data_IF_809920316574
#
_entry.id   IF_809920316574
#
_cell.length_a   1.000
_cell.length_b   1.000
_cell.length_c   1.000
_cell.angle_alpha   90.00
_cell.angle_beta   90.00
_cell.angle_gamma   90.00
#
_symmetry.space_group_name_H-M   'P 1'
#
loop_
_entity.id
_entity.type
_entity.pdbx_description
1 polymer ?
#
# COMPACT_ATOMS: atom_id res chain seq x y z
N UNK A 1 -4.92 -12.09 -21.55
CA UNK A 1 -3.51 -10.93 -22.32
C UNK A 1 -2.56 -10.76 -21.32
N UNK A 2 -2.58 -9.88 -20.22
CA UNK A 2 -1.41 -9.80 -19.18
C UNK A 2 -0.41 -10.81 -19.10
N UNK A 3 -1.09 -11.87 -18.75
CA UNK A 3 -0.23 -13.54 -18.26
C UNK A 3 -0.20 -14.07 -19.94
N UNK A 4 -0.31 -14.11 -20.61
CA UNK A 4 -0.27 -14.47 -21.94
C UNK A 4 1.75 -13.54 -22.26
N UNK A 5 1.43 -12.37 -22.10
CA UNK A 5 2.59 -11.68 -22.46
C UNK A 5 3.65 -11.61 -22.16
N UNK A 6 4.04 -12.55 -20.70
CA UNK A 6 4.90 -12.87 -19.90
C UNK A 6 5.47 -11.62 -18.62
N UNK A 7 4.50 -11.20 -18.25
CA UNK A 7 4.24 -9.97 -17.58
C UNK A 7 3.76 -10.63 -16.07
N UNK A 8 4.23 -10.43 -14.92
CA UNK A 8 3.94 -10.57 -13.58
C UNK A 8 2.81 -9.64 -13.21
N UNK A 9 1.48 -10.55 -12.95
CA UNK A 9 0.44 -9.93 -12.65
C UNK A 9 -0.01 -9.28 -11.26
N UNK A 10 -0.46 -8.62 -10.83
CA UNK A 10 -0.71 -8.48 -9.61
C UNK A 10 -2.15 -7.84 -9.40
N UNK A 11 -3.15 -8.37 -8.56
CA UNK A 11 -4.94 -7.75 -8.64
C UNK A 11 -4.98 -7.17 -7.21
N UNK A 12 -5.17 -6.13 -7.42
CA UNK A 12 -5.18 -5.34 -5.86
C UNK A 12 -6.99 -5.13 -5.66
N UNK A 13 -7.50 -5.50 -4.65
CA UNK A 13 -8.43 -5.46 -4.26
C UNK A 13 -8.55 -4.77 -2.80
N UNK A 14 -9.58 -3.89 -2.80
CA UNK A 14 -9.54 -3.19 -1.20
C UNK A 14 -11.05 -3.71 -0.68
N UNK A 15 -11.22 -4.88 0.41
CA UNK A 15 -12.15 -5.51 0.71
C UNK A 15 -13.40 -4.21 1.74
N UNK A 16 -14.14 -4.40 1.36
CA UNK A 16 -15.68 -3.47 1.68
C UNK A 16 -16.78 -4.18 2.01
N UNK A 17 -16.73 -4.03 3.65
CA UNK A 17 -18.23 -4.61 3.97
C UNK A 17 -19.76 -4.15 3.13
N UNK A 18 -20.60 -4.66 3.03
CA UNK A 18 -21.94 -4.69 2.40
C UNK A 18 -21.80 -4.43 0.70
N UNK A 19 -20.34 -4.48 0.41
CA UNK A 19 -19.80 -4.02 -1.39
C UNK A 19 -19.80 -5.15 -2.26
N UNK A 20 -18.10 -5.70 -1.71
CA UNK A 20 -17.98 -6.84 -2.24
C UNK A 20 -17.15 -7.86 -1.84
N UNK A 21 -17.27 -7.51 -0.52
CA UNK A 21 -17.22 -8.93 0.49
C UNK A 21 -17.42 -10.33 0.25
N UNK A 22 -18.41 -10.49 -0.70
CA UNK A 22 -18.66 -11.68 -0.92
C UNK A 22 -18.16 -12.49 -1.87
N UNK A 23 -16.60 -11.31 -2.66
CA UNK A 23 -16.49 -11.94 -3.48
C UNK A 23 -14.62 -12.25 -2.93
N UNK A 24 -14.66 -12.25 -1.91
CA UNK A 24 -12.94 -12.34 -1.28
C UNK A 24 -12.29 -13.71 -2.17
N UNK A 25 -13.52 -14.53 -1.37
CA UNK A 25 -12.62 -16.22 -1.43
C UNK A 25 -12.49 -16.21 -3.25
N UNK A 26 -13.71 -15.72 -3.88
CA UNK A 26 -13.46 -16.44 -5.41
C UNK A 26 -11.84 -15.36 -6.06
N UNK A 27 -11.97 -14.17 -5.73
CA UNK A 27 -10.82 -13.13 -5.74
C UNK A 27 -9.76 -14.13 -5.36
N UNK A 28 -9.32 -14.65 -4.52
CA UNK A 28 -7.97 -15.32 -4.04
C UNK A 28 -8.07 -17.14 -4.67
N UNK A 29 -9.12 -17.63 -5.20
CA UNK A 29 -9.67 -18.59 -6.18
C UNK A 29 -8.20 -18.21 -7.24
N UNK A 30 -8.19 -17.44 -7.79
CA UNK A 30 -7.78 -16.77 -9.02
C UNK A 30 -6.06 -17.37 -8.88
N UNK A 31 -5.47 -17.01 -7.97
CA UNK A 31 -3.93 -17.54 -7.31
C UNK A 31 -3.63 -18.94 -7.49
N UNK A 32 -5.09 -20.25 -7.49
CA UNK A 32 -4.96 -21.77 -7.44
C UNK A 32 -4.23 -22.18 -9.05
N UNK A 33 -4.94 -21.39 -9.70
CA UNK A 33 -4.85 -21.64 -11.25
C UNK A 33 -3.96 -20.82 -12.18
N UNK A 34 -3.86 -19.32 -11.80
CA UNK A 34 -3.19 -18.56 -12.57
C UNK A 34 -1.72 -17.84 -11.57
N UNK A 35 -0.74 -18.10 -12.74
CA UNK A 35 0.56 -17.35 -11.63
C UNK A 35 0.66 -15.76 -11.57
N UNK A 36 -0.07 -15.51 -10.63
CA UNK A 36 -0.36 -13.89 -10.15
C UNK A 36 -0.68 -13.91 -8.66
N UNK A 37 -0.48 -12.59 -8.54
CA UNK A 37 -0.79 -12.18 -7.23
C UNK A 37 -2.04 -11.46 -6.56
N UNK A 38 -2.81 -12.18 -6.00
CA UNK A 38 -4.16 -11.63 -5.30
C UNK A 38 -3.83 -10.56 -4.14
N UNK A 39 -4.03 -9.54 -4.22
CA UNK A 39 -3.67 -8.73 -2.93
C UNK A 39 -4.13 -8.18 -2.33
N UNK A 40 -4.76 -8.02 -1.02
CA UNK A 40 -6.09 -7.41 -0.21
C UNK A 40 -5.41 -6.33 0.23
N UNK A 41 -6.00 -5.03 0.04
CA UNK A 41 -5.17 -3.71 0.75
C UNK A 41 -6.21 -3.14 1.69
N UNK A 42 -5.82 -2.89 2.87
CA UNK A 42 -7.20 -2.33 4.01
C UNK A 42 -7.27 -1.18 3.87
N UNK A 43 -8.54 -0.74 3.50
CA UNK A 43 -8.81 0.72 3.44
C UNK A 43 -8.45 1.56 4.33
N UNK A 44 -7.65 2.41 3.80
CA UNK A 44 -7.38 3.74 4.74
C UNK A 44 -8.33 5.23 4.88
N UNK A 45 -8.12 5.55 6.25
CA UNK A 45 -9.29 6.59 6.59
C UNK A 45 -8.80 7.83 5.69
N UNK A 46 -8.63 7.86 4.46
CA UNK A 46 -8.02 9.21 3.97
C UNK A 46 -9.32 9.49 2.76
N UNK A 47 -9.86 10.96 2.97
CA UNK A 47 -10.48 11.04 1.77
C UNK A 47 -12.09 10.76 2.05
N UNK A 48 -13.11 9.96 1.36
CA UNK A 48 -14.31 9.65 1.04
C UNK A 48 -13.70 8.02 1.87
N UNK A 49 -12.70 7.53 1.57
CA UNK A 49 -12.14 6.03 2.45
C UNK A 49 -12.42 6.14 4.30
N UNK A 50 -12.37 7.41 4.66
CA UNK A 50 -12.79 7.87 5.98
C UNK A 50 -14.18 6.79 6.57
N UNK A 51 -15.00 7.52 5.71
CA UNK A 51 -16.36 6.89 6.21
C UNK A 51 -16.60 5.65 5.51
N UNK A 52 -16.13 5.01 4.62
CA UNK A 52 -16.70 3.86 4.03
C UNK A 52 -16.30 2.51 5.17
N UNK A 53 -17.56 1.86 5.36
CA UNK A 53 -17.43 0.11 5.69
C UNK A 53 -15.82 -0.14 5.04
N UNK A 54 -14.60 -0.95 5.74
CA UNK A 54 -13.68 -1.74 5.98
C UNK A 54 -13.67 -3.41 6.60
N UNK A 55 -12.86 -3.54 5.88
CA UNK A 55 -12.78 -4.82 6.27
C UNK A 55 -11.41 -5.42 6.56
N UNK A 56 -10.48 -5.27 7.86
CA UNK A 56 -9.49 -5.08 8.73
C UNK A 56 -8.48 -6.66 7.67
N UNK A 57 -7.70 -6.41 7.04
CA UNK A 57 -6.74 -7.16 6.99
C UNK A 57 -6.90 -9.03 7.46
N UNK A 58 -6.37 -9.16 9.26
CA UNK A 58 -6.74 -9.93 9.65
C UNK A 58 -7.94 -11.04 9.53
N UNK A 59 -8.99 -10.30 9.67
CA UNK A 59 -10.60 -10.72 10.01
C UNK A 59 -10.44 -11.49 7.90
N UNK A 60 -10.18 -10.73 7.03
CA UNK A 60 -9.76 -11.03 5.81
C UNK A 60 -8.87 -12.34 5.47
N UNK A 61 -7.72 -12.23 6.67
CA UNK A 61 -7.22 -13.86 6.20
C UNK A 61 -7.58 -14.59 7.14
N UNK A 62 -8.35 -14.58 8.39
CA UNK A 62 -9.27 -15.50 8.89
C UNK A 62 -10.05 -16.01 7.72
N UNK A 63 -11.18 -14.86 7.17
CA UNK A 63 -12.22 -15.80 6.81
C UNK A 63 -11.51 -16.90 5.49
N UNK A 64 -10.23 -16.37 4.18
CA UNK A 64 -9.83 -16.88 4.05
C UNK A 64 -9.38 -18.45 4.38
N UNK A 65 -8.29 -18.55 5.86
CA UNK A 65 -7.95 -19.31 6.02
C UNK A 65 -9.19 -20.26 6.86
N UNK A 66 -10.21 -19.61 6.74
CA UNK A 66 -11.39 -21.25 7.18
C UNK A 66 -12.01 -21.87 5.58
N UNK A 67 -11.75 -21.10 4.62
CA UNK A 67 -11.64 -22.08 3.54
C UNK A 67 -10.39 -22.60 2.57
N UNK A 68 -9.67 -22.37 3.37
CA UNK A 68 -7.91 -22.87 2.72
C UNK A 68 -7.37 -23.13 3.93
N UNK A 69 -7.54 -23.96 5.00
CA UNK A 69 -6.60 -24.10 5.80
C UNK A 69 -5.18 -24.05 6.20
N UNK A 70 -4.97 -24.82 5.19
CA UNK A 70 -3.46 -25.18 4.35
C UNK A 70 -2.67 -23.62 3.76
N UNK A 71 -3.64 -22.19 3.88
CA UNK A 71 -3.08 -20.96 3.37
C UNK A 71 -2.31 -20.49 4.74
N UNK A 72 -0.91 -20.95 4.29
CA UNK A 72 0.42 -20.71 5.40
C UNK A 72 1.27 -19.23 4.95
N UNK A 73 1.77 -18.23 5.66
CA UNK A 73 2.93 -17.17 5.32
C UNK A 73 4.09 -17.49 4.65
N UNK A 74 4.42 -17.09 3.65
CA UNK A 74 5.62 -17.19 2.79
C UNK A 74 6.89 -16.42 3.55
N UNK A 75 7.80 -17.47 3.23
CA UNK A 75 8.87 -17.02 3.82
C UNK A 75 9.42 -15.82 2.98
N UNK A 76 8.94 -14.41 3.71
CA UNK A 76 10.20 -13.48 2.94
C UNK A 76 11.42 -13.55 2.14
N UNK A 77 11.43 -13.61 1.14
CA UNK A 77 12.54 -13.88 0.16
C UNK A 77 13.37 -12.97 0.99
N UNK A 78 14.66 -13.00 0.89
CA UNK A 78 15.76 -11.94 1.01
C UNK A 78 16.06 -11.37 -0.60
N UNK A 79 15.03 -10.06 -1.02
CA UNK A 79 15.29 -9.41 -2.15
C UNK A 79 15.76 -8.35 -1.20
N UNK A 80 16.71 -7.74 -2.46
CA UNK A 80 17.07 -6.17 -2.52
C UNK A 80 16.07 -5.43 -1.82
N UNK A 81 16.42 -4.58 -0.94
CA UNK A 81 15.58 -3.72 -0.41
C UNK A 81 14.09 -2.84 -0.73
N UNK A 82 14.92 -2.58 -2.29
CA UNK A 82 13.82 -1.59 -3.48
C UNK A 82 13.13 -2.53 -3.65
N UNK A 83 12.73 -4.00 -3.75
CA UNK A 83 12.39 -4.63 -4.13
C UNK A 83 10.49 -5.04 -3.28
N UNK A 84 10.75 -4.75 -1.96
CA UNK A 84 9.76 -5.32 -1.51
C UNK A 84 8.88 -4.19 -0.70
N UNK A 85 7.63 -4.57 -1.78
CA UNK A 85 6.39 -4.01 -1.61
C UNK A 85 5.74 -4.09 -0.09
N UNK A 86 4.77 -2.90 0.74
CA UNK A 86 4.41 -3.70 2.01
C UNK A 86 3.97 -4.69 1.97
N UNK A 87 3.29 -5.80 0.98
CA UNK A 87 2.79 -6.63 1.15
C UNK A 87 3.35 -8.14 1.82
N UNK A 88 2.33 -9.16 2.43
CA UNK A 88 2.67 -10.16 3.49
C UNK A 88 2.17 -10.78 2.54
N UNK A 89 2.80 -12.38 2.22
CA UNK A 89 2.16 -12.71 1.83
C UNK A 89 2.01 -14.36 2.41
N UNK A 90 1.27 -15.14 1.31
CA UNK A 90 0.57 -16.77 1.94
C UNK A 90 0.26 -17.06 0.65
N UNK A 91 0.08 -18.27 0.85
CA UNK A 91 0.24 -19.49 -0.16
C UNK A 91 -0.44 -20.50 0.29
N UNK A 92 -1.07 -21.28 -0.79
CA UNK A 92 -1.90 -22.87 -0.18
C UNK A 92 -0.66 -23.57 -1.20
N UNK A 93 0.11 -24.85 -0.68
CA UNK A 93 0.47 -25.45 -1.66
C UNK A 93 0.18 -26.12 -2.29
N UNK A 94 0.68 -26.57 -3.91
CA UNK A 94 -0.02 -26.58 -5.02
C UNK A 94 -0.42 -25.37 -6.00
N UNK A 95 -1.06 -24.29 -5.39
CA UNK A 95 -1.01 -23.16 -6.03
C UNK A 95 0.32 -22.17 -7.05
N UNK A 96 -0.44 -21.90 -8.35
CA UNK A 96 0.28 -21.09 -9.03
C UNK A 96 0.64 -19.94 -8.72
N UNK A 97 -0.12 -19.27 -8.03
CA UNK A 97 -0.14 -17.63 -7.38
C UNK A 97 0.09 -17.56 -6.03
N UNK A 98 -0.04 -16.47 -5.04
CA UNK A 98 -0.15 -16.18 -3.96
C UNK A 98 -0.91 -15.32 -3.32
N UNK A 99 -1.32 -15.65 -2.62
CA UNK A 99 -2.06 -14.45 -1.80
C UNK A 99 -1.34 -13.00 -0.88
N UNK A 100 -1.51 -11.94 -1.67
CA UNK A 100 -0.76 -10.76 -0.56
C UNK A 100 -2.04 -9.92 -0.10
N UNK A 101 -1.11 -9.51 1.43
CA UNK A 101 -1.62 -8.55 2.20
C UNK A 101 -1.05 -7.32 2.55
N UNK A 102 -2.24 -5.83 2.73
CA UNK A 102 -1.49 -4.56 2.45
C UNK A 102 -2.10 -3.96 3.85
N UNK A 103 -1.59 -4.69 5.14
CA UNK A 103 -2.17 -4.04 6.44
C UNK A 103 -1.83 -3.09 7.00
N UNK A 104 -2.58 -1.48 5.98
CA UNK A 104 -2.45 0.06 6.20
C UNK A 104 -2.50 0.03 7.06
N UNK A 105 -3.54 -0.17 7.51
CA UNK A 105 -3.90 0.61 9.46
C UNK A 105 -3.67 -0.15 10.22
N UNK A 106 -3.75 -1.94 10.25
CA UNK A 106 -3.69 -2.91 11.61
C UNK A 106 -2.44 -3.24 11.46
N UNK A 107 -1.62 -3.33 10.63
CA UNK A 107 -0.63 -4.10 10.30
C UNK A 107 0.92 -3.38 10.44
N UNK A 108 0.81 -1.93 10.49
CA UNK A 108 1.92 -1.06 10.75
C UNK A 108 3.11 -0.81 9.87
N UNK A 109 3.43 -1.12 8.71
CA UNK A 109 4.86 -1.41 7.89
C UNK A 109 5.57 0.25 7.92
N UNK A 110 5.57 0.81 8.77
CA UNK A 110 5.87 2.10 8.86
C UNK A 110 7.33 1.95 8.91
N UNK A 111 7.84 0.82 9.57
CA UNK A 111 9.54 0.92 9.84
C UNK A 111 9.86 0.39 8.62
N UNK A 112 9.41 -0.47 8.11
CA UNK A 112 10.37 -0.21 6.52
C UNK A 112 10.00 0.54 5.70
N UNK A 113 8.95 1.56 5.02
CA UNK A 113 8.28 2.05 4.46
C UNK A 113 9.23 2.82 4.18
N UNK A 114 9.87 3.31 2.89
CA UNK A 114 10.66 3.39 1.88
C UNK A 114 9.86 4.89 0.53
N UNK A 115 8.49 4.79 0.88
CA UNK A 115 7.95 5.71 -0.22
C UNK A 115 7.25 7.03 0.55
N UNK A 116 7.92 7.87 -0.87
CA UNK A 116 7.84 9.52 -1.10
C UNK A 116 6.85 9.54 -2.03
N UNK A 117 6.12 10.67 -1.66
CA UNK A 117 4.96 11.37 -3.40
C UNK A 117 5.56 12.72 -3.44
N UNK A 118 5.36 12.92 -4.73
CA UNK A 118 5.67 13.82 -5.41
C UNK A 118 4.05 14.51 -5.96
N UNK A 119 3.55 15.72 -5.05
CA UNK A 119 2.08 15.84 -6.08
C UNK A 119 2.78 16.52 -7.06
N UNK A 120 1.61 17.05 -8.14
CA UNK A 120 1.37 17.83 -9.31
C UNK A 120 1.69 18.89 -9.52
N UNK A 121 1.88 19.56 -7.79
CA UNK A 121 1.97 21.20 -7.49
C UNK A 121 3.58 21.17 -7.33
N UNK A 122 4.33 20.13 -7.02
CA UNK A 122 5.53 20.07 -6.76
C UNK A 122 5.93 19.70 -5.29
N UNK A 123 5.20 19.57 -4.44
CA UNK A 123 5.33 19.49 -3.18
C UNK A 123 5.53 17.53 -2.40
N UNK A 124 6.75 17.59 -2.68
CA UNK A 124 7.47 16.20 -1.90
C UNK A 124 6.60 15.76 -0.49
N UNK A 125 5.53 14.78 -0.37
CA UNK A 125 5.02 13.91 1.14
C UNK A 125 6.01 13.23 1.19
N UNK A 126 6.35 12.89 2.21
CA UNK A 126 7.23 12.07 2.94
C UNK A 126 6.06 10.48 3.73
N UNK A 127 5.26 10.93 3.94
CA UNK A 127 4.05 10.53 4.33
C UNK A 127 2.60 10.45 3.71
N UNK A 128 1.81 9.29 3.41
CA UNK A 128 0.21 9.54 2.70
C UNK A 128 -0.42 9.64 3.96
N UNK A 129 -0.38 9.42 5.28
CA UNK A 129 -1.15 10.33 6.52
C UNK A 129 -0.59 11.23 7.18
N UNK A 130 -0.06 12.12 6.34
CA UNK A 130 0.11 13.18 7.16
C UNK A 130 0.87 14.40 6.22
N UNK A 131 0.60 15.63 6.76
CA UNK A 131 0.94 16.76 5.69
C UNK A 131 2.22 17.00 5.49
N UNK A 132 3.13 16.48 6.40
CA UNK A 132 4.61 16.81 6.33
C UNK A 132 5.45 16.28 4.81
N UNK A 133 6.48 17.52 4.47
CA UNK A 133 6.75 17.30 3.24
C UNK A 133 7.49 18.74 3.22
N UNK A 134 7.58 18.78 1.56
CA UNK A 134 8.78 20.12 1.77
C UNK A 134 8.15 20.57 -0.12
N UNK A 135 7.85 21.92 0.07
CA UNK A 135 8.15 22.57 -1.33
C UNK A 135 9.25 22.36 -2.04
N UNK A 136 9.59 21.45 -3.36
CA UNK A 136 10.47 21.25 -4.70
C UNK A 136 10.66 22.27 -5.49
N UNK A 137 8.86 22.58 -5.95
CA UNK A 137 8.48 23.52 -6.60
C UNK A 137 9.59 24.92 -6.95
N UNK A 138 9.09 25.61 -5.59
CA UNK A 138 9.44 27.17 -5.49
C UNK A 138 10.93 27.67 -5.62
N UNK A 139 11.64 26.41 -5.31
CA UNK A 139 13.68 26.84 -5.21
C UNK A 139 13.76 25.89 -6.52
N UNK A 140 13.15 25.43 -7.39
CA UNK A 140 13.80 24.96 -8.65
C UNK A 140 13.35 26.03 -9.80
N UNK A 141 12.04 26.32 -9.04
CA UNK A 141 11.63 27.34 -10.47
C UNK A 141 12.61 28.80 -10.27
N UNK A 142 13.09 29.33 -8.96
CA UNK A 142 14.17 30.56 -8.60
C UNK A 142 15.32 29.96 -8.89
N UNK A 143 15.70 28.78 -9.80
CA UNK A 143 16.83 28.31 -10.23
C UNK A 143 17.70 27.91 -9.48
N UNK A 144 17.57 27.31 -8.09
CA UNK A 144 18.07 25.97 -7.49
C UNK A 144 19.01 25.38 -8.00
N UNK A 145 20.20 25.03 -7.72
CA UNK A 145 20.98 24.28 -8.15
C UNK A 145 20.81 23.02 -7.89
N UNK A 146 20.99 22.05 -8.51
CA UNK A 146 21.18 20.56 -8.11
C UNK A 146 21.71 20.01 -6.65
N UNK A 147 22.32 20.51 -6.13
CA UNK A 147 23.23 20.33 -4.99
C UNK A 147 22.11 21.02 -3.80
N UNK A 148 21.61 21.70 -4.09
CA UNK A 148 20.42 22.43 -2.95
C UNK A 148 19.43 21.80 -2.77
N UNK A 149 19.06 21.53 -4.21
CA UNK A 149 17.26 20.50 -4.44
C UNK A 149 17.55 19.23 -3.71
N UNK A 150 19.26 18.45 -3.48
CA UNK A 150 19.37 16.92 -3.64
C UNK A 150 19.66 17.80 -1.81
N UNK A 151 20.00 18.53 -0.77
CA UNK A 151 20.48 18.72 0.36
C UNK A 151 18.83 18.82 0.92
N UNK A 152 17.64 19.58 0.17
CA UNK A 152 16.46 19.78 0.57
C UNK A 152 15.47 18.77 0.91
N UNK A 153 15.94 17.29 -0.30
CA UNK A 153 15.83 16.42 -0.69
C UNK A 153 15.78 15.26 1.19
N UNK A 154 17.21 15.61 0.88
CA UNK A 154 17.60 14.79 2.08
C UNK A 154 16.83 15.66 3.22
N UNK A 155 17.00 16.50 3.95
CA UNK A 155 16.36 16.97 4.77
C UNK A 155 15.11 16.49 5.33
N UNK A 156 14.42 17.01 4.14
CA UNK A 156 13.24 16.24 3.82
C UNK A 156 12.81 14.93 4.45
N UNK A 157 13.78 14.09 3.72
CA UNK A 157 13.65 12.57 4.41
C UNK A 157 13.79 12.30 5.71
N UNK A 158 14.44 12.91 6.26
CA UNK A 158 15.27 12.67 7.61
C UNK A 158 14.05 13.09 8.73
N UNK A 159 12.86 14.06 8.15
CA UNK A 159 11.85 14.17 8.92
C UNK A 159 10.61 13.59 8.40
N UNK A 160 10.79 12.87 7.60
CA UNK A 160 9.88 11.05 7.68
C UNK A 160 9.47 11.10 8.77
N UNK A 161 7.98 10.60 9.38
CA UNK A 161 7.36 10.24 10.34
C UNK A 161 7.87 8.77 10.52
N UNK A 162 7.99 8.30 11.82
CA UNK A 162 8.49 7.13 12.21
C UNK A 162 7.62 6.21 11.98
N UNK A 163 6.16 6.60 12.02
CA UNK A 163 4.58 5.86 11.95
C UNK A 163 3.28 6.88 11.57
N UNK A 164 2.69 6.43 11.02
CA UNK A 164 1.24 7.06 10.84
C UNK A 164 0.01 6.55 12.09
N UNK A 165 -0.53 7.74 12.40
CA UNK A 165 -1.58 7.89 12.95
C UNK A 165 -3.05 7.67 12.71
N UNK A 166 -3.48 7.02 12.05
CA UNK A 166 -4.78 6.60 11.58
C UNK A 166 -5.00 6.15 12.48
N UNK A 167 -6.92 6.69 12.56
CA UNK A 167 -7.93 6.20 13.47
C UNK A 167 -7.58 7.56 15.21
N UNK A 168 -6.14 8.12 15.25
CA UNK A 168 -6.25 8.98 16.32
C UNK A 168 -6.98 10.63 15.53
N UNK A 169 -7.69 10.99 16.67
CA UNK A 169 -8.04 12.48 16.32
C UNK A 169 -7.35 13.88 15.96
N UNK A 170 -7.50 14.02 14.13
CA UNK A 170 -6.84 15.38 13.98
C UNK A 170 -5.98 14.82 12.26
N UNK A 171 -6.40 13.77 11.92
CA UNK A 171 -5.98 13.61 10.37
C UNK A 171 -7.31 14.17 9.64
N UNK A 172 -6.73 15.42 8.77
CA UNK A 172 -8.15 15.67 7.47
C UNK A 172 -8.19 14.67 6.93
N UNK A 173 -9.77 14.30 6.88
CA UNK A 173 -9.93 13.79 5.80
C UNK A 173 -9.82 14.86 4.83
N UNK A 174 -9.84 15.59 4.51
CA UNK A 174 -10.26 16.60 3.72
C UNK A 174 -9.27 16.03 2.28
N UNK A 175 -8.63 15.51 1.71
CA UNK A 175 -7.94 15.76 0.29
C UNK A 175 -7.99 14.12 0.09
N UNK A 176 -8.85 14.29 -0.90
CA UNK A 176 -8.60 12.80 -1.85
C UNK A 176 -7.81 12.15 -1.70
N UNK A 177 -7.55 10.64 -2.19
CA UNK A 177 -6.20 10.17 -2.39
C UNK A 177 -5.43 10.95 -4.00
N UNK A 178 -6.13 11.18 -5.17
CA UNK A 178 -5.94 11.92 -6.14
C UNK A 178 -5.51 12.95 -5.69
N UNK A 179 -5.33 13.71 -4.90
CA UNK A 179 -4.64 14.93 -4.64
C UNK A 179 -3.37 15.18 -4.11
N UNK A 180 -2.98 13.52 -3.81
CA UNK A 180 -1.74 13.79 -2.77
C UNK A 180 -0.94 12.52 -3.37
N UNK A 181 -0.82 12.17 -4.48
CA UNK A 181 0.18 11.99 -5.44
C UNK A 181 -0.07 10.09 -5.02
N UNK A 182 -1.54 9.62 -5.66
CA UNK A 182 -1.82 8.28 -5.27
C UNK A 182 -2.90 7.82 -6.04
#
# INVERSE_FOLDING_TARGET
AALDSGIQVKLNCVPQAGVNEGELEQLAALAETLPLEVRFIEMMPIGSGASMPCLAGPDVLARLQRRWPELTLLPQKPEPEFALGPAIYYKVPGWKGSVGFIAAVHGKFCAGCNRIRLTSQGFLRLCLASEAGCDLRTPLRSGASDAELLDLLRNAIREKPLEHHFGETGIPATRGMYRIGG
#
